data_IF_522973730614
#
_entry.id   IF_522973730614
#
_cell.length_a   1.000
_cell.length_b   1.000
_cell.length_c   1.000
_cell.angle_alpha   90.00
_cell.angle_beta   90.00
_cell.angle_gamma   90.00
#
_symmetry.space_group_name_H-M   'P 1'
#
loop_
_entity.id
_entity.type
_entity.pdbx_description
1 polymer ?
#
# COMPACT_ATOMS: atom_id res chain seq x y z
N UNK A 1 8.20 17.99 10.75
CA UNK A 1 7.29 17.60 10.97
C UNK A 1 6.77 16.45 11.95
N UNK A 2 5.84 16.75 12.80
CA UNK A 2 5.62 15.92 14.04
C UNK A 2 4.76 15.16 13.99
N UNK A 3 5.35 13.42 14.02
CA UNK A 3 4.49 12.27 13.80
C UNK A 3 3.43 12.59 14.70
N UNK A 4 2.18 12.44 14.04
CA UNK A 4 1.34 12.27 15.78
C UNK A 4 1.36 10.41 16.04
N UNK A 5 0.99 10.31 17.41
CA UNK A 5 0.93 9.15 17.84
C UNK A 5 0.79 8.34 17.07
N UNK A 6 1.18 7.14 16.91
CA UNK A 6 0.75 6.13 15.66
C UNK A 6 -0.47 5.46 16.95
N UNK A 7 -1.48 5.47 17.16
CA UNK A 7 -2.35 4.71 17.78
C UNK A 7 -2.63 3.29 17.94
N UNK A 8 -2.30 3.22 16.16
CA UNK A 8 -2.74 1.54 15.88
C UNK A 8 -1.55 0.57 16.14
N UNK A 9 -2.13 -0.48 16.61
CA UNK A 9 -1.62 -1.72 16.89
C UNK A 9 -0.58 -2.68 15.72
N UNK A 10 -0.84 -2.36 14.90
CA UNK A 10 -0.19 -2.78 13.38
C UNK A 10 -0.38 -1.77 12.52
N UNK A 11 0.69 -2.13 11.46
CA UNK A 11 1.22 -1.35 10.11
C UNK A 11 -0.57 -1.59 9.41
N UNK A 12 -0.91 -2.66 9.35
CA UNK A 12 -2.36 -2.73 8.61
C UNK A 12 -3.63 -2.50 9.41
N UNK A 13 -3.57 -2.01 10.50
CA UNK A 13 -4.62 -1.43 10.82
C UNK A 13 -4.25 0.26 10.94
N UNK A 14 -3.10 0.70 11.05
CA UNK A 14 -2.86 2.27 10.23
C UNK A 14 -3.26 2.37 9.04
N UNK A 15 -2.71 1.46 8.47
CA UNK A 15 -3.17 1.69 6.45
C UNK A 15 -4.53 1.63 6.41
N UNK A 16 -5.59 0.51 7.25
CA UNK A 16 -6.63 1.17 6.99
C UNK A 16 -7.91 1.86 7.38
N UNK A 17 -7.19 2.63 8.98
CA UNK A 17 -7.53 3.76 9.23
C UNK A 17 -7.25 5.05 8.52
N UNK A 18 -6.39 5.04 7.68
CA UNK A 18 -6.07 6.55 6.96
C UNK A 18 -7.22 6.14 6.17
N UNK A 19 -7.15 4.74 4.89
CA UNK A 19 -7.95 4.74 4.35
C UNK A 19 -8.96 4.96 4.55
N UNK A 20 -10.20 4.95 5.48
CA UNK A 20 -11.36 4.96 5.50
C UNK A 20 -11.34 6.71 6.21
N UNK A 21 -10.57 7.13 6.45
CA UNK A 21 -10.21 8.90 7.39
C UNK A 21 -10.52 9.75 6.02
N UNK A 22 -9.74 8.97 4.55
CA UNK A 22 -8.95 10.39 3.43
C UNK A 22 -9.59 9.07 2.14
N UNK A 23 -10.59 8.52 1.67
CA UNK A 23 -10.45 7.71 0.72
C UNK A 23 -10.30 8.12 -0.93
N UNK A 24 -10.74 9.48 -0.87
CA UNK A 24 -10.11 9.98 -2.08
C UNK A 24 -9.04 10.90 -2.20
N UNK A 25 -8.56 11.08 -0.94
CA UNK A 25 -6.85 11.52 -0.61
C UNK A 25 -6.03 10.36 -1.76
N UNK A 26 -4.84 11.13 -2.41
CA UNK A 26 -3.86 10.96 -2.85
C UNK A 26 -3.14 9.82 -2.12
N UNK A 27 -2.66 8.62 -2.03
CA UNK A 27 -2.25 7.70 -1.43
C UNK A 27 -0.32 7.30 -2.03
N UNK A 28 -0.72 7.72 -3.16
CA UNK A 28 0.30 6.65 -4.07
C UNK A 28 0.77 7.63 -5.12
N UNK A 29 1.53 8.10 -6.09
CA UNK A 29 1.94 8.77 -7.03
C UNK A 29 3.39 8.20 -7.52
N UNK A 30 3.12 7.80 -8.86
CA UNK A 30 4.52 7.53 -9.26
C UNK A 30 5.44 8.59 -9.88
N UNK A 31 6.78 8.22 -9.24
CA UNK A 31 8.18 8.98 -9.77
C UNK A 31 7.93 10.20 -11.10
N UNK A 32 6.88 9.49 -12.40
CA UNK A 32 7.20 9.92 -13.43
C UNK A 32 5.30 10.04 -13.21
N UNK A 33 5.23 10.32 -12.67
CA UNK A 33 3.32 10.86 -12.41
C UNK A 33 2.46 9.91 -13.23
N UNK A 34 2.77 9.34 -13.60
CA UNK A 34 1.97 7.83 -14.95
C UNK A 34 1.10 7.87 -14.13
N UNK A 35 0.99 7.02 -12.69
CA UNK A 35 0.15 6.64 -11.82
C UNK A 35 -0.26 7.34 -10.69
N UNK A 36 -1.03 7.71 -10.49
CA UNK A 36 -2.11 8.34 -9.03
C UNK A 36 -3.10 7.53 -8.76
N UNK A 37 -2.74 7.25 -7.61
CA UNK A 37 -4.13 6.13 -6.75
C UNK A 37 -4.54 6.83 -5.27
N UNK A 38 -5.96 7.15 -5.46
CA UNK A 38 -6.69 7.58 -3.91
C UNK A 38 -6.36 6.30 -2.58
N UNK A 39 -6.60 6.60 -1.90
CA UNK A 39 -6.05 5.86 -0.46
C UNK A 39 -7.59 4.45 -0.60
N UNK A 40 -8.76 4.99 -1.24
CA UNK A 40 -9.63 4.19 -1.66
C UNK A 40 -9.58 2.91 -2.96
N UNK A 41 -8.82 3.57 -3.31
CA UNK A 41 -8.21 2.49 -4.86
C UNK A 41 -7.23 1.72 -4.14
N UNK A 42 -6.31 2.89 -3.54
CA UNK A 42 -4.88 1.57 -3.16
C UNK A 42 -5.52 0.13 -2.02
N UNK A 43 -6.72 0.57 -1.00
CA UNK A 43 -7.18 -0.78 -0.67
C UNK A 43 -7.80 -1.30 -1.01
N UNK A 44 -8.73 -1.40 -2.06
CA UNK A 44 -9.39 -2.20 -2.91
C UNK A 44 -8.27 -2.92 -3.67
N UNK A 45 -7.05 -2.28 -4.06
CA UNK A 45 -6.04 -3.47 -4.56
C UNK A 45 -5.36 -4.07 -3.57
N UNK A 46 -5.32 -3.35 -2.94
CA UNK A 46 -4.46 -4.36 -1.66
C UNK A 46 -5.58 -5.57 -0.83
N UNK A 47 -6.77 -5.36 -1.15
CA UNK A 47 -8.00 -6.40 -0.65
C UNK A 47 -8.31 -7.48 -1.48
N UNK A 48 -7.71 -6.74 -3.01
CA UNK A 48 -7.72 -8.07 -4.09
C UNK A 48 -6.74 -8.78 -3.88
N UNK A 49 -5.35 -8.69 -3.67
CA UNK A 49 -4.31 -9.55 -3.58
C UNK A 49 -4.36 -10.24 -2.74
N UNK A 50 -4.71 -9.81 -1.11
CA UNK A 50 -4.82 -10.60 0.42
C UNK A 50 -5.96 -11.12 0.09
N UNK A 51 -7.04 -11.01 -0.62
CA UNK A 51 -8.25 -12.41 -0.89
C UNK A 51 -7.46 -13.23 -2.16
N UNK A 52 -6.87 -13.19 -3.25
CA UNK A 52 -6.19 -14.00 -3.99
C UNK A 52 -5.36 -14.91 -3.14
N UNK A 53 -4.24 -14.18 -1.84
CA UNK A 53 -3.43 -15.31 -1.43
C UNK A 53 -4.38 -15.92 -0.43
N UNK A 54 -5.20 -15.47 0.24
CA UNK A 54 -6.30 -16.38 1.31
C UNK A 54 -7.18 -17.40 0.56
N UNK A 55 -6.94 -17.53 -0.80
CA UNK A 55 -7.62 -18.31 -1.60
C UNK A 55 -7.32 -19.53 -2.34
N UNK A 56 -5.40 -19.07 -2.46
CA UNK A 56 -4.20 -19.89 -2.49
C UNK A 56 -3.54 -20.70 -1.21
N UNK A 57 -3.95 -20.58 -0.10
CA UNK A 57 -4.16 -21.46 1.09
C UNK A 57 -3.51 -20.84 1.99
N UNK A 58 -2.70 -19.18 1.51
CA UNK A 58 -1.69 -18.61 3.04
C UNK A 58 -2.29 -18.60 3.81
N UNK A 59 -2.24 -18.70 4.92
CA UNK A 59 -2.22 -18.59 6.28
C UNK A 59 -1.70 -17.36 7.46
N UNK A 60 -1.86 -17.34 8.65
CA UNK A 60 -1.16 -16.23 9.48
C UNK A 60 0.17 -17.31 9.74
N UNK A 61 1.47 -16.80 10.07
CA UNK A 61 2.73 -17.92 10.23
C UNK A 61 3.07 -18.08 8.82
N UNK A 62 2.82 -17.79 7.82
CA UNK A 62 3.58 -18.78 6.28
C UNK A 62 4.14 -17.70 6.06
N UNK A 63 5.12 -18.10 5.07
CA UNK A 63 6.17 -17.08 4.82
C UNK A 63 6.05 -16.92 3.20
N UNK A 64 5.84 -16.00 2.45
CA UNK A 64 5.61 -14.89 1.34
C UNK A 64 6.92 -14.59 0.24
N UNK A 65 7.18 -15.11 -0.09
CA UNK A 65 8.08 -14.25 -1.06
C UNK A 65 7.94 -13.61 -2.46
N UNK A 66 8.61 -12.49 -1.88
CA UNK A 66 7.93 -11.00 -3.02
C UNK A 66 9.34 -10.67 -3.89
N UNK A 67 8.96 -11.41 -5.42
CA UNK A 67 10.05 -10.63 -6.11
C UNK A 67 9.85 -9.62 -7.07
N UNK A 68 10.31 -8.39 -6.67
CA UNK A 68 9.84 -7.22 -7.10
C UNK A 68 11.27 -6.24 -7.45
N UNK A 69 11.19 -6.03 -8.91
CA UNK A 69 12.06 -4.97 -8.92
C UNK A 69 12.12 -3.38 -8.11
N UNK A 70 13.34 -3.39 -7.51
CA UNK A 70 13.30 -1.72 -6.63
C UNK A 70 13.09 -0.85 -8.31
N UNK A 71 11.80 -0.48 -8.18
CA UNK A 71 11.85 0.96 -9.36
C UNK A 71 12.23 2.13 -8.65
N UNK A 72 13.92 2.74 -8.09
CA UNK A 72 13.83 4.05 -7.92
C UNK A 72 14.12 4.86 -8.96
N UNK A 73 12.86 5.39 -10.13
CA UNK A 73 13.40 5.82 -11.39
C UNK A 73 13.64 7.32 -10.67
N UNK A 74 14.86 7.59 -10.71
CA UNK A 74 15.21 8.86 -10.72
C UNK A 74 16.31 9.19 -11.81
N UNK A 75 16.08 8.49 -13.10
CA UNK A 75 16.76 9.45 -14.12
C UNK A 75 16.26 10.58 -15.11
N UNK A 76 16.26 11.67 -14.51
CA UNK A 76 16.76 13.07 -14.92
C UNK A 76 17.84 13.04 -15.71
N UNK A 77 17.51 12.97 -17.35
CA UNK A 77 18.37 13.41 -17.86
C UNK A 77 18.33 15.04 -18.57
N UNK A 78 19.02 15.97 -18.74
CA UNK A 78 18.72 17.37 -19.39
C UNK A 78 18.20 16.84 -20.99
#
# INVERSE_FOLDING_TARGET
MKADPVTSRTLVEAFQSVAARRPDAIAIRSADGATTLTWRQYAERVRAIATGLAALGVVPGDTVALMLTNRPKGEFRP
#
